data_IF_831654273250
#
_entry.id   IF_831654273250
#
_cell.length_a   1.000
_cell.length_b   1.000
_cell.length_c   1.000
_cell.angle_alpha   90.00
_cell.angle_beta   90.00
_cell.angle_gamma   90.00
#
_symmetry.space_group_name_H-M   'P 1'
#
loop_
_entity.id
_entity.type
_entity.pdbx_description
1 polymer ?
#
# COMPACT_ATOMS: atom_id res chain seq x y z
N UNK A 1 -79.38 0.03 -11.34
CA UNK A 1 -78.62 0.99 -11.77
C UNK A 1 -77.65 1.28 -11.07
N UNK A 2 -76.56 1.09 -10.91
CA UNK A 2 -74.90 1.42 -11.55
C UNK A 2 -74.76 1.80 -10.03
N UNK A 3 -73.55 1.47 -9.40
CA UNK A 3 -72.14 0.50 -9.85
C UNK A 3 -70.97 1.30 -9.46
N UNK A 4 -70.54 0.93 -7.70
CA UNK A 4 -69.62 1.41 -7.44
C UNK A 4 -68.27 0.04 -7.26
N UNK A 5 -66.98 0.65 -8.09
CA UNK A 5 -66.53 -0.58 -8.30
C UNK A 5 -65.56 -1.39 -7.39
N UNK A 6 -64.85 -2.28 -7.03
CA UNK A 6 -64.21 -3.23 -6.47
C UNK A 6 -63.10 -2.86 -6.23
N UNK A 7 -62.51 -1.89 -5.92
CA UNK A 7 -60.98 -1.53 -5.99
C UNK A 7 -60.42 -2.95 -4.80
N UNK A 8 -59.82 -4.42 -6.04
CA UNK A 8 -58.74 -4.99 -5.38
C UNK A 8 -57.33 -4.17 -5.21
N UNK A 9 -56.81 -4.38 -3.93
CA UNK A 9 -55.58 -4.01 -3.94
C UNK A 9 -54.56 -4.70 -4.84
N UNK A 10 -53.56 -4.27 -5.64
CA UNK A 10 -52.68 -5.31 -6.31
C UNK A 10 -51.90 -5.37 -5.00
N UNK A 11 -52.27 -7.19 -5.26
CA UNK A 11 -51.17 -7.88 -4.28
C UNK A 11 -49.55 -7.98 -5.35
N UNK A 12 -49.03 -7.26 -4.53
CA UNK A 12 -47.74 -7.45 -4.89
C UNK A 12 -47.27 -9.11 -5.60
N UNK A 13 -47.00 -9.57 -6.12
CA UNK A 13 -46.06 -10.96 -6.54
C UNK A 13 -44.80 -10.74 -6.53
N UNK A 14 -44.36 -11.00 -4.90
CA UNK A 14 -42.86 -10.97 -5.07
C UNK A 14 -42.39 -12.21 -5.59
N UNK A 15 -41.69 -11.70 -6.87
CA UNK A 15 -40.61 -12.56 -7.30
C UNK A 15 -39.38 -12.72 -6.47
N UNK A 16 -39.55 -13.67 -5.71
CA UNK A 16 -38.65 -13.96 -4.63
C UNK A 16 -37.24 -14.77 -6.02
N UNK A 17 -36.93 -14.09 -6.61
CA UNK A 17 -35.48 -14.63 -7.15
C UNK A 17 -34.71 -15.60 -6.02
N UNK A 18 -34.86 -16.90 -6.50
CA UNK A 18 -33.90 -17.61 -6.04
C UNK A 18 -32.35 -17.07 -5.67
N UNK A 19 -31.92 -16.96 -4.51
CA UNK A 19 -30.38 -16.21 -4.27
C UNK A 19 -29.63 -17.71 -4.56
N UNK A 20 -28.48 -17.62 -5.87
CA UNK A 20 -27.85 -18.71 -5.99
C UNK A 20 -27.10 -18.87 -4.67
N UNK A 21 -26.69 -20.29 -4.17
CA UNK A 21 -26.12 -20.53 -2.80
C UNK A 21 -24.52 -20.09 -2.64
N UNK A 22 -24.26 -19.27 -2.04
CA UNK A 22 -23.35 -18.54 -2.34
C UNK A 22 -21.36 -19.06 -2.07
N UNK A 23 -21.09 -20.13 -2.55
CA UNK A 23 -20.04 -21.14 -2.89
C UNK A 23 -19.25 -20.95 -3.34
N UNK A 24 -18.94 -19.82 -4.75
CA UNK A 24 -18.59 -20.00 -5.78
C UNK A 24 -17.87 -18.72 -6.23
N UNK A 25 -17.15 -17.62 -5.18
CA UNK A 25 -16.59 -16.72 -5.72
C UNK A 25 -15.12 -17.02 -5.24
N UNK A 26 -14.67 -17.91 -4.77
CA UNK A 26 -13.18 -17.67 -4.41
C UNK A 26 -12.49 -16.65 -5.66
N UNK A 27 -11.76 -15.52 -5.47
CA UNK A 27 -12.05 -14.78 -6.03
C UNK A 27 -10.20 -14.96 -6.37
N UNK A 28 -10.42 -15.44 -7.92
CA UNK A 28 -9.00 -15.60 -8.39
C UNK A 28 -7.49 -14.75 -8.34
N UNK A 29 -7.86 -13.91 -7.44
CA UNK A 29 -6.67 -12.88 -7.25
C UNK A 29 -6.18 -12.72 -6.52
N UNK A 30 -6.34 -13.66 -5.01
CA UNK A 30 -5.03 -13.31 -4.33
C UNK A 30 -4.18 -14.57 -4.37
N UNK A 31 -3.16 -14.00 -5.37
CA UNK A 31 -2.02 -14.12 -5.90
C UNK A 31 -0.84 -13.38 -5.14
N UNK A 32 -0.46 -13.54 -4.24
CA UNK A 32 0.51 -12.29 -3.15
C UNK A 32 1.70 -12.76 -3.95
N UNK A 33 2.19 -13.42 -5.21
CA UNK A 33 2.86 -13.57 -6.07
C UNK A 33 2.97 -12.47 -7.27
N UNK A 34 1.75 -11.72 -7.54
CA UNK A 34 1.80 -10.83 -8.51
C UNK A 34 2.59 -9.86 -8.45
N UNK A 35 3.71 -9.44 -7.58
CA UNK A 35 4.88 -8.83 -7.78
C UNK A 35 5.75 -9.41 -6.71
N UNK A 36 6.84 -9.21 -7.40
CA UNK A 36 8.35 -9.49 -6.40
C UNK A 36 8.45 -8.77 -5.29
N UNK A 37 8.40 -9.21 -4.13
CA UNK A 37 9.18 -8.61 -3.26
C UNK A 37 10.24 -7.57 -3.22
N UNK A 38 9.89 -6.24 -2.99
CA UNK A 38 10.67 -5.65 -2.94
C UNK A 38 11.56 -5.25 -1.83
N UNK A 39 13.17 -5.38 -1.82
CA UNK A 39 13.81 -4.72 -0.63
C UNK A 39 14.13 -3.58 -0.76
N UNK A 40 13.81 -2.81 0.70
CA UNK A 40 13.73 -1.66 0.74
C UNK A 40 15.89 -0.76 1.43
N UNK A 41 16.68 -0.69 1.07
CA UNK A 41 18.36 -0.41 1.41
C UNK A 41 18.32 1.04 1.88
N UNK A 42 18.09 1.44 3.32
CA UNK A 42 18.17 2.65 3.47
C UNK A 42 20.27 2.92 2.85
N UNK A 43 20.72 4.04 2.38
CA UNK A 43 21.97 4.79 2.15
C UNK A 43 22.30 5.85 3.89
N UNK A 44 23.19 5.46 3.41
CA UNK A 44 24.28 6.52 4.37
C UNK A 44 25.42 6.68 3.57
N UNK A 45 25.26 8.06 2.96
CA UNK A 45 26.57 8.57 2.09
C UNK A 45 27.23 9.43 2.94
N UNK A 46 28.61 9.15 2.99
CA UNK A 46 29.46 10.04 3.54
C UNK A 46 30.23 11.37 3.10
N UNK A 47 30.54 12.55 3.93
CA UNK A 47 31.32 13.41 3.30
C UNK A 47 32.35 14.20 4.33
N UNK A 48 33.46 14.40 4.37
CA UNK A 48 34.44 14.61 5.41
C UNK A 48 34.30 14.68 6.76
N UNK A 49 33.52 13.18 6.94
CA UNK A 49 32.95 12.97 8.29
C UNK A 49 31.72 13.11 8.64
N UNK A 50 30.59 13.75 7.84
CA UNK A 50 29.39 13.81 8.33
C UNK A 50 28.60 13.49 7.11
N UNK A 51 27.45 12.68 6.97
CA UNK A 51 26.36 12.41 6.71
C UNK A 51 25.72 13.21 5.36
N UNK A 52 25.90 13.57 4.39
CA UNK A 52 25.87 13.80 3.07
C UNK A 52 24.58 13.48 1.81
N UNK A 53 23.44 14.25 1.51
CA UNK A 53 22.91 13.98 0.19
C UNK A 53 23.53 14.96 -0.50
N UNK A 54 23.71 14.62 -1.79
CA UNK A 54 24.14 15.56 -3.36
C UNK A 54 22.44 15.51 -4.08
N UNK A 55 22.36 17.05 -4.50
CA UNK A 55 21.46 16.83 -5.70
C UNK A 55 21.84 16.25 -6.77
N UNK A 56 21.63 15.62 -7.62
CA UNK A 56 22.07 15.03 -8.37
C UNK A 56 23.84 14.56 -8.45
N UNK A 57 24.38 14.50 -7.43
CA UNK A 57 25.63 14.07 -7.53
C UNK A 57 26.44 14.92 -7.58
N UNK A 58 26.07 15.82 -7.54
CA UNK A 58 26.99 17.34 -7.60
C UNK A 58 27.83 18.02 -6.61
N UNK A 59 29.34 18.05 -6.09
CA UNK A 59 29.72 18.57 -5.09
C UNK A 59 29.21 19.84 -5.36
N UNK A 60 29.34 19.95 -4.06
CA UNK A 60 29.08 21.58 -3.47
C UNK A 60 27.50 21.95 -3.23
N UNK A 61 26.71 20.90 -3.37
CA UNK A 61 25.21 20.83 -3.07
C UNK A 61 24.67 19.90 -2.17
N UNK A 62 25.45 19.64 -1.20
CA UNK A 62 25.80 18.75 -0.42
C UNK A 62 24.59 19.39 0.45
N UNK A 63 23.30 18.31 1.51
CA UNK A 63 22.45 18.84 2.28
C UNK A 63 23.42 18.12 3.38
N UNK A 64 23.69 18.36 4.96
CA UNK A 64 24.41 17.79 6.02
C UNK A 64 23.41 17.12 7.18
N UNK A 65 23.35 15.90 7.43
CA UNK A 65 22.51 15.20 8.51
C UNK A 65 22.78 14.96 9.66
N UNK A 66 24.04 15.31 9.82
CA UNK A 66 24.98 14.46 11.06
C UNK A 66 26.14 13.59 11.35
N UNK A 67 26.10 13.23 12.16
CA UNK A 67 27.15 11.89 12.38
C UNK A 67 26.80 10.49 11.88
N UNK A 68 27.55 9.68 10.76
CA UNK A 68 27.65 8.66 10.16
C UNK A 68 26.99 7.55 10.44
N UNK A 69 27.55 7.23 11.62
CA UNK A 69 27.13 6.19 12.87
C UNK A 69 25.94 6.41 13.56
N UNK A 70 25.67 7.81 13.77
CA UNK A 70 23.95 7.71 14.60
C UNK A 70 23.06 7.42 13.36
N UNK A 71 23.49 7.99 12.21
CA UNK A 71 22.19 7.85 11.38
C UNK A 71 22.39 5.89 11.17
N UNK A 72 23.43 5.06 11.03
CA UNK A 72 23.38 3.82 10.13
C UNK A 72 22.36 3.24 11.78
N UNK A 73 22.96 3.70 12.95
CA UNK A 73 22.51 2.73 13.83
C UNK A 73 20.52 3.32 14.04
N UNK A 74 20.24 4.28 13.51
CA UNK A 74 18.99 4.84 13.63
C UNK A 74 18.25 4.09 12.54
N UNK A 75 18.89 3.35 11.24
CA UNK A 75 18.57 2.96 10.17
C UNK A 75 18.42 0.84 11.24
N UNK A 76 19.18 0.65 11.80
CA UNK A 76 19.08 -0.78 12.48
C UNK A 76 18.07 -0.60 13.23
N UNK A 77 18.03 0.38 14.11
CA UNK A 77 16.76 0.60 15.19
C UNK A 77 15.38 0.75 14.45
N UNK A 78 15.00 1.04 13.25
CA UNK A 78 14.20 1.00 12.42
C UNK A 78 13.88 -0.21 11.83
N UNK A 79 14.82 -0.95 11.76
CA UNK A 79 14.78 -2.79 11.31
C UNK A 79 15.33 -3.16 9.93
N UNK A 80 16.14 -2.00 9.57
CA UNK A 80 17.19 -1.96 8.60
C UNK A 80 18.27 -3.11 8.64
N UNK A 81 18.01 -4.51 7.72
CA UNK A 81 18.81 -5.74 7.55
C UNK A 81 20.34 -5.81 6.76
N UNK A 82 20.07 -4.27 6.01
CA UNK A 82 20.91 -4.01 4.97
C UNK A 82 21.14 -2.55 5.70
N UNK A 83 22.21 -2.13 5.29
CA UNK A 83 22.80 -0.62 4.60
C UNK A 83 23.65 -0.11 3.70
N UNK A 84 23.34 0.19 2.81
CA UNK A 84 23.48 1.00 1.77
C UNK A 84 25.24 1.97 2.14
N UNK A 85 26.17 1.75 2.56
CA UNK A 85 27.76 2.64 2.51
C UNK A 85 28.00 3.36 1.29
N UNK A 86 28.18 4.55 0.97
CA UNK A 86 28.94 5.32 0.63
C UNK A 86 29.84 6.71 1.37
N UNK A 87 31.16 6.45 0.40
CA UNK A 87 31.83 7.42 0.94
C UNK A 87 32.92 8.56 -0.35
#
# INVERSE_FOLDING_TARGET
>A
MNGDDPGTEPTADGDAGENPSSDADSDPTTDAARFPTFEVIPAVDMQDGEVVQLVQGERGTEKRYGEPVEAARRWVDEGAETLHLVD
#
